data_IF_507153427616
#
_entry.id   IF_507153427616
#
_cell.length_a   1.000
_cell.length_b   1.000
_cell.length_c   1.000
_cell.angle_alpha   90.00
_cell.angle_beta   90.00
_cell.angle_gamma   90.00
#
_symmetry.space_group_name_H-M   'P 1'
#
loop_
_entity.id
_entity.type
_entity.pdbx_description
1 polymer ?
#
# COMPACT_ATOMS: atom_id res chain seq x y z
N UNK A 1 -49.23 73.35 4.46
CA UNK A 1 -48.64 71.40 4.28
C UNK A 1 -47.06 71.33 4.02
N UNK A 2 -46.13 71.16 4.60
CA UNK A 2 -44.73 71.30 4.31
C UNK A 2 -44.03 69.72 4.48
N UNK A 3 -44.26 69.23 3.20
CA UNK A 3 -43.46 67.69 3.01
C UNK A 3 -42.71 67.60 3.91
N UNK A 4 -42.53 66.37 4.62
CA UNK A 4 -41.33 65.55 5.88
C UNK A 4 -40.36 65.03 4.81
N UNK A 5 -38.65 65.86 4.57
CA UNK A 5 -38.23 64.85 3.64
C UNK A 5 -38.08 62.95 4.38
N UNK A 6 -38.18 62.38 3.54
CA UNK A 6 -37.90 60.72 3.72
C UNK A 6 -36.64 60.99 4.28
N UNK A 7 -36.12 59.87 5.34
CA UNK A 7 -34.57 59.50 5.49
C UNK A 7 -34.08 58.68 4.63
N UNK A 8 -32.68 58.94 4.63
CA UNK A 8 -31.87 58.20 3.30
C UNK A 8 -32.03 56.48 3.56
N UNK A 9 -32.31 55.59 3.03
CA UNK A 9 -32.62 54.41 3.05
C UNK A 9 -30.68 53.92 3.09
N UNK A 10 -30.46 53.44 4.44
CA UNK A 10 -29.13 52.95 4.79
C UNK A 10 -28.70 51.61 3.83
N UNK A 11 -27.55 51.68 2.97
CA UNK A 11 -27.35 50.35 2.16
C UNK A 11 -26.75 49.41 2.81
N UNK A 12 -27.24 48.11 2.99
CA UNK A 12 -26.48 47.44 3.82
C UNK A 12 -25.32 46.95 3.22
N UNK A 13 -24.47 47.78 2.67
CA UNK A 13 -22.81 47.25 2.49
C UNK A 13 -22.18 48.40 2.77
N UNK A 14 -22.37 48.78 3.87
CA UNK A 14 -21.68 49.76 4.90
C UNK A 14 -20.99 49.77 6.05
N UNK A 15 -21.20 48.24 6.19
CA UNK A 15 -20.84 47.83 8.12
C UNK A 15 -19.45 47.19 7.27
N UNK A 16 -18.11 47.99 7.88
CA UNK A 16 -16.83 47.28 7.49
C UNK A 16 -16.49 46.82 8.27
N UNK A 17 -17.61 45.60 9.44
CA UNK A 17 -17.24 44.44 10.38
C UNK A 17 -17.90 43.59 9.39
N UNK A 18 -18.65 43.34 8.80
CA UNK A 18 -19.27 42.30 8.11
C UNK A 18 -18.62 41.96 6.51
N UNK A 19 -17.69 43.27 6.22
CA UNK A 19 -16.52 42.71 5.08
C UNK A 19 -15.14 42.12 5.68
N UNK A 20 -15.26 42.55 7.01
CA UNK A 20 -13.88 41.94 7.36
C UNK A 20 -13.91 40.45 7.63
N UNK A 21 -15.25 39.56 8.09
CA UNK A 21 -16.11 38.35 8.64
C UNK A 21 -15.94 37.81 6.93
N UNK A 22 -16.09 39.07 5.89
CA UNK A 22 -16.00 37.91 4.74
C UNK A 22 -15.32 37.58 3.73
N UNK A 23 -14.07 38.38 4.00
CA UNK A 23 -12.64 38.75 3.92
C UNK A 23 -11.70 37.24 4.25
N UNK A 24 -12.13 37.16 6.36
CA UNK A 24 -11.61 36.14 6.56
C UNK A 24 -12.12 35.05 6.17
N UNK A 25 -13.34 34.93 5.99
CA UNK A 25 -14.26 33.41 5.27
C UNK A 25 -13.57 33.36 4.08
N UNK A 26 -13.55 34.04 3.49
CA UNK A 26 -12.96 33.51 1.70
C UNK A 26 -11.12 33.11 2.04
N UNK A 27 -10.61 33.84 3.04
CA UNK A 27 -9.12 33.09 3.45
C UNK A 27 -9.11 32.05 3.86
N UNK A 28 -9.94 31.85 4.68
CA UNK A 28 -10.05 30.34 5.19
C UNK A 28 -10.58 28.94 4.50
N UNK A 29 -11.43 29.48 3.39
CA UNK A 29 -11.59 28.66 2.37
C UNK A 29 -10.59 28.54 1.62
N UNK A 30 -9.70 29.33 0.71
CA UNK A 30 -8.34 29.27 0.34
C UNK A 30 -7.56 28.43 0.85
N UNK A 31 -7.14 28.19 2.05
CA UNK A 31 -6.14 27.75 2.93
C UNK A 31 -6.53 26.68 3.34
N UNK A 32 -7.70 26.40 3.21
CA UNK A 32 -8.61 25.12 3.60
C UNK A 32 -8.65 24.09 2.21
N UNK A 33 -8.66 24.76 0.74
CA UNK A 33 -8.39 24.08 -0.26
C UNK A 33 -6.95 23.93 -0.66
N UNK A 34 -6.23 25.21 -0.12
CA UNK A 34 -4.63 24.35 -0.59
C UNK A 34 -3.89 23.57 0.56
N UNK A 35 -4.51 23.21 1.89
CA UNK A 35 -4.59 22.13 2.51
C UNK A 35 -4.69 20.51 1.94
N UNK A 36 -5.83 20.51 1.45
CA UNK A 36 -6.94 19.19 1.06
C UNK A 36 -6.21 18.99 0.19
N UNK A 37 -5.96 20.49 -0.96
CA UNK A 37 -5.41 19.85 -2.50
C UNK A 37 -4.05 19.32 -2.31
N UNK A 38 -3.47 19.86 -1.25
CA UNK A 38 -1.71 19.21 -1.10
C UNK A 38 -2.45 17.61 -0.53
N UNK A 39 -2.80 17.62 0.71
CA UNK A 39 -3.29 16.35 0.87
C UNK A 39 -3.61 15.31 0.35
N UNK A 40 -4.08 15.68 -0.63
CA UNK A 40 -4.81 14.44 -1.40
C UNK A 40 -3.59 13.86 -2.69
N UNK A 41 -3.05 15.32 -2.98
CA UNK A 41 -1.92 14.73 -3.72
C UNK A 41 -0.61 13.83 -2.96
N UNK A 42 0.17 14.47 -2.00
CA UNK A 42 0.68 13.27 -1.38
C UNK A 42 -0.03 12.18 -1.56
N UNK A 43 -1.32 11.61 -1.47
CA UNK A 43 -1.56 10.13 -1.00
C UNK A 43 -1.66 9.24 -2.40
N UNK A 44 -1.60 10.16 -3.08
CA UNK A 44 -1.44 9.49 -4.77
C UNK A 44 -0.01 9.20 -5.23
N UNK A 45 0.92 10.07 -4.61
CA UNK A 45 2.27 10.00 -4.68
C UNK A 45 3.14 8.70 -4.05
N UNK A 46 2.56 8.54 -3.18
CA UNK A 46 2.97 7.33 -1.87
C UNK A 46 2.66 6.49 -3.12
N UNK A 47 1.23 5.99 -3.06
CA UNK A 47 0.94 4.81 -3.75
C UNK A 47 1.47 4.38 -5.08
N UNK A 48 1.40 5.67 -5.98
CA UNK A 48 2.85 5.48 -7.01
C UNK A 48 4.06 4.98 -6.54
N UNK A 49 4.83 5.51 -5.92
CA UNK A 49 6.31 5.26 -5.40
C UNK A 49 6.13 3.98 -4.62
N UNK A 50 5.37 3.53 -4.07
CA UNK A 50 5.51 2.24 -3.61
C UNK A 50 5.35 1.01 -4.72
N UNK A 51 4.23 1.05 -5.95
CA UNK A 51 4.04 0.35 -7.27
C UNK A 51 5.12 0.43 -7.97
N UNK A 52 6.15 1.73 -8.15
CA UNK A 52 6.84 1.87 -9.04
C UNK A 52 8.23 1.02 -8.67
N UNK A 53 8.56 1.15 -6.81
CA UNK A 53 9.21 0.36 -6.21
C UNK A 53 8.87 -1.24 -6.00
N UNK A 54 7.56 -2.17 -6.23
CA UNK A 54 7.98 -3.18 -6.37
C UNK A 54 7.76 -3.55 -7.96
N UNK A 55 7.55 -3.11 -8.48
CA UNK A 55 7.91 -3.01 -10.51
C UNK A 55 9.29 -3.55 -10.65
N UNK A 56 10.26 -2.22 -9.95
CA UNK A 56 11.59 -2.51 -10.22
C UNK A 56 12.50 -3.39 -9.67
N UNK A 57 11.82 -4.06 -8.71
CA UNK A 57 12.01 -5.17 -7.52
C UNK A 57 11.58 -5.99 -8.17
N UNK A 58 10.55 -6.26 -9.09
CA UNK A 58 10.18 -7.48 -10.02
C UNK A 58 11.25 -7.69 -11.33
N UNK A 59 11.66 -6.65 -11.48
CA UNK A 59 12.37 -6.26 -12.72
C UNK A 59 13.54 -7.05 -12.24
N UNK A 60 14.36 -6.71 -11.40
CA UNK A 60 15.62 -6.87 -10.60
C UNK A 60 15.63 -8.72 -10.26
N UNK A 61 14.38 -8.84 -9.72
CA UNK A 61 14.44 -10.39 -9.14
C UNK A 61 14.34 -10.73 -10.36
N UNK A 62 13.72 -11.14 -11.83
CA UNK A 62 13.57 -11.82 -12.86
C UNK A 62 15.02 -11.67 -13.54
N UNK A 63 15.75 -10.81 -13.38
CA UNK A 63 17.05 -10.62 -14.02
C UNK A 63 17.88 -11.92 -13.43
N UNK A 64 18.26 -11.69 -12.03
CA UNK A 64 18.75 -12.78 -11.09
C UNK A 64 18.11 -14.09 -11.67
N UNK A 65 16.98 -13.97 -11.82
CA UNK A 65 16.23 -15.67 -12.49
C UNK A 65 16.59 -15.99 -13.14
N UNK A 66 16.97 -15.36 -14.27
CA UNK A 66 17.44 -15.74 -16.10
C UNK A 66 19.19 -16.18 -15.67
N UNK A 67 19.44 -15.59 -14.60
CA UNK A 67 21.38 -15.64 -14.56
C UNK A 67 21.63 -16.88 -13.65
N UNK A 68 20.85 -17.03 -12.86
CA UNK A 68 21.22 -18.30 -11.51
C UNK A 68 20.49 -19.50 -11.72
N UNK A 69 19.23 -19.32 -12.94
CA UNK A 69 18.17 -20.49 -12.81
C UNK A 69 18.33 -21.30 -13.26
N UNK A 70 18.76 -22.58 -12.59
CA UNK A 70 18.77 -24.06 -13.30
C UNK A 70 17.97 -24.14 -14.09
N UNK A 71 17.64 -25.52 -15.17
CA UNK A 71 16.24 -25.51 -15.83
C UNK A 71 15.18 -26.20 -15.43
N UNK A 72 15.36 -26.72 -14.11
CA UNK A 72 14.30 -27.48 -13.75
C UNK A 72 13.22 -26.60 -12.13
N UNK A 73 12.01 -26.30 -12.00
CA UNK A 73 11.10 -26.15 -11.50
C UNK A 73 11.37 -26.57 -10.21
N UNK A 74 11.59 -25.40 -9.02
CA UNK A 74 12.44 -26.22 -7.82
C UNK A 74 12.09 -24.80 -6.70
N UNK A 75 11.56 -25.50 -5.68
CA UNK A 75 11.52 -24.40 -4.36
C UNK A 75 12.93 -24.64 -3.76
N UNK A 76 13.75 -23.78 -3.42
CA UNK A 76 15.43 -23.84 -3.27
C UNK A 76 15.25 -23.94 -1.32
N UNK A 77 14.33 -22.93 -1.04
CA UNK A 77 13.66 -22.84 0.14
C UNK A 77 12.44 -22.67 0.32
N UNK A 78 11.82 -22.54 1.75
CA UNK A 78 11.00 -22.15 2.24
C UNK A 78 10.58 -21.94 3.55
N UNK A 79 10.70 -21.01 4.58
CA UNK A 79 11.05 -21.38 6.03
C UNK A 79 10.10 -19.99 6.53
N UNK A 80 9.68 -20.22 8.33
CA UNK A 80 9.87 -19.47 8.66
C UNK A 80 10.66 -18.33 10.10
N UNK A 81 10.72 -17.25 10.04
CA UNK A 81 11.21 -16.91 11.04
C UNK A 81 11.15 -15.65 12.00
N UNK A 82 10.48 -15.54 13.50
CA UNK A 82 10.92 -16.76 13.80
C UNK A 82 9.69 -17.96 13.75
N UNK A 83 9.74 -19.57 14.02
CA UNK A 83 8.74 -20.41 13.41
C UNK A 83 7.69 -20.12 14.98
N UNK A 84 8.30 -20.00 15.96
CA UNK A 84 7.00 -19.80 16.93
C UNK A 84 6.64 -18.55 17.48
N UNK A 85 5.39 -17.64 17.20
CA UNK A 85 5.32 -15.88 17.79
C UNK A 85 4.32 -16.19 18.81
N UNK A 86 4.00 -15.14 19.42
CA UNK A 86 3.32 -14.60 20.10
C UNK A 86 1.64 -13.83 19.28
N UNK A 87 0.71 -14.53 19.82
CA UNK A 87 -0.52 -13.69 18.95
C UNK A 87 -0.52 -12.53 18.56
N UNK A 88 -0.41 -12.08 17.44
CA UNK A 88 -0.36 -10.67 17.06
C UNK A 88 0.96 -10.58 16.61
N UNK A 89 2.02 -10.63 16.44
CA UNK A 89 3.24 -10.98 16.37
C UNK A 89 3.83 -10.84 14.36
N UNK A 90 4.97 -10.10 14.38
CA UNK A 90 4.91 -10.52 12.85
C UNK A 90 5.74 -11.28 13.00
N UNK A 91 6.16 -12.25 11.72
CA UNK A 91 7.00 -13.07 11.12
C UNK A 91 7.75 -13.40 9.86
N UNK A 92 8.42 -13.51 9.56
CA UNK A 92 8.97 -13.59 8.49
C UNK A 92 8.74 -14.53 7.57
N UNK A 93 8.10 -14.72 6.14
CA UNK A 93 8.02 -15.81 5.52
C UNK A 93 8.98 -16.03 4.49
N UNK A 94 10.45 -16.79 4.57
CA UNK A 94 11.69 -16.31 3.29
C UNK A 94 11.12 -17.54 2.32
N UNK A 95 10.79 -17.23 1.18
CA UNK A 95 11.08 -18.43 -0.31
C UNK A 95 12.01 -18.15 -1.21
N UNK A 96 12.45 -18.75 -1.53
CA UNK A 96 13.55 -19.15 -2.76
C UNK A 96 13.16 -19.89 -3.88
N UNK A 97 12.75 -19.11 -5.06
CA UNK A 97 12.10 -20.88 -6.32
C UNK A 97 13.10 -20.35 -7.54
N UNK A 98 13.30 -21.34 -8.32
CA UNK A 98 14.01 -21.00 -9.53
C UNK A 98 12.89 -21.72 -10.82
N UNK A 99 13.03 -21.34 -11.88
CA UNK A 99 12.55 -21.18 -12.85
C UNK A 99 10.90 -21.33 -12.83
N UNK A 100 10.14 -20.45 -11.95
CA UNK A 100 9.05 -20.33 -11.76
C UNK A 100 8.40 -18.95 -12.73
N UNK A 101 7.19 -19.40 -13.28
CA UNK A 101 6.38 -18.25 -13.74
C UNK A 101 5.58 -17.26 -12.66
N UNK A 102 5.11 -18.35 -11.77
CA UNK A 102 3.70 -18.20 -10.75
C UNK A 102 4.60 -18.30 -9.41
N UNK A 103 4.13 -17.71 -8.52
CA UNK A 103 4.10 -17.99 -7.38
C UNK A 103 2.96 -17.41 -6.65
N UNK A 104 2.23 -18.73 -5.99
CA UNK A 104 1.19 -18.04 -4.86
C UNK A 104 1.14 -19.10 -3.39
N UNK A 105 1.43 -17.75 -2.43
CA UNK A 105 1.56 -18.47 -0.72
C UNK A 105 0.42 -17.75 -0.14
N UNK A 106 -0.66 -19.19 0.67
CA UNK A 106 -1.49 -19.12 0.88
C UNK A 106 -1.44 -19.49 2.28
N UNK A 107 -2.32 -19.11 3.43
CA UNK A 107 -3.52 -18.01 3.60
C UNK A 107 -2.57 -16.66 3.69
N UNK A 108 -2.45 -15.94 2.69
CA UNK A 108 -1.88 -14.14 2.81
C UNK A 108 -2.30 -13.47 1.83
N UNK A 109 -2.13 -12.29 1.79
CA UNK A 109 -3.13 -11.57 0.85
C UNK A 109 -1.76 -10.50 0.29
N UNK A 110 -0.75 -10.50 0.77
CA UNK A 110 0.65 -9.41 0.38
C UNK A 110 1.10 -10.15 -1.06
N UNK A 111 1.49 -9.40 -2.09
CA UNK A 111 1.40 -9.61 -3.20
C UNK A 111 3.04 -10.28 -3.41
N UNK A 112 3.27 -11.83 -4.12
CA UNK A 112 4.22 -12.69 -4.06
C UNK A 112 4.39 -12.87 -5.95
N UNK A 113 5.75 -13.20 -6.69
CA UNK A 113 6.44 -13.24 -7.35
C UNK A 113 7.37 -13.71 -7.44
N UNK A 114 7.95 -14.72 -8.81
CA UNK A 114 8.94 -15.39 -8.48
C UNK A 114 10.57 -14.95 -7.82
N UNK A 115 11.10 -15.05 -7.10
CA UNK A 115 12.51 -14.39 -6.71
C UNK A 115 13.05 -15.74 -6.10
N UNK A 116 14.45 -15.61 -5.98
CA UNK A 116 15.39 -16.30 -5.50
C UNK A 116 15.91 -16.39 -4.71
N UNK A 117 15.04 -15.29 -3.62
CA UNK A 117 15.25 -15.09 -2.08
C UNK A 117 14.40 -13.71 -2.04
N UNK A 118 13.41 -14.18 -1.45
CA UNK A 118 12.20 -13.40 -1.01
C UNK A 118 11.34 -13.34 0.42
N UNK A 119 11.55 -12.65 1.18
CA UNK A 119 10.71 -12.60 2.58
C UNK A 119 9.48 -11.61 2.45
N UNK A 120 8.34 -11.83 3.03
CA UNK A 120 7.04 -11.40 2.77
C UNK A 120 6.42 -11.58 4.79
N UNK A 121 6.27 -10.13 5.41
CA UNK A 121 5.69 -10.09 6.42
C UNK A 121 4.33 -10.64 6.71
N UNK A 122 4.11 -11.60 7.63
CA UNK A 122 2.93 -11.99 8.36
C UNK A 122 2.61 -11.77 9.93
N UNK A 123 1.34 -11.60 10.08
CA UNK A 123 0.83 -11.50 11.50
C UNK A 123 -0.33 -12.28 11.78
N UNK A 124 -0.39 -14.34 11.96
CA UNK A 124 -1.08 -14.79 12.00
C UNK A 124 -1.47 -14.63 13.95
N UNK A 125 -2.83 -14.66 13.87
CA UNK A 125 -3.61 -14.67 15.39
C UNK A 125 -3.63 -16.01 15.50
N UNK A 126 -3.57 -17.05 14.78
CA UNK A 126 -3.82 -18.37 15.52
C UNK A 126 -2.43 -19.39 14.55
N UNK A 127 -2.09 -20.08 15.24
CA UNK A 127 -1.47 -21.38 14.24
C UNK A 127 -2.06 -21.78 12.92
N UNK A 128 -1.12 -20.98 12.19
CA UNK A 128 -1.55 -21.58 10.29
C UNK A 128 -0.55 -21.90 9.87
N UNK A 129 -0.75 -22.95 8.72
CA UNK A 129 0.04 -23.85 7.68
C UNK A 129 0.16 -22.70 6.62
N UNK A 130 1.08 -22.52 5.99
CA UNK A 130 1.58 -21.70 4.81
C UNK A 130 1.72 -22.37 4.03
N UNK A 131 1.09 -22.16 2.57
CA UNK A 131 1.21 -22.94 1.35
C UNK A 131 2.01 -22.33 -0.22
N UNK A 132 3.06 -22.57 0.25
CA UNK A 132 3.89 -22.03 -1.14
C UNK A 132 3.75 -23.11 -2.33
N UNK A 133 2.74 -22.60 -3.24
CA UNK A 133 3.01 -23.15 -4.95
C UNK A 133 3.45 -22.20 -5.77
N UNK A 134 4.24 -22.82 -6.46
CA UNK A 134 4.93 -22.63 -7.66
C UNK A 134 4.39 -23.57 -8.99
N UNK A 135 4.29 -22.60 -10.14
CA UNK A 135 3.95 -23.26 -11.37
C UNK A 135 5.53 -22.48 -12.34
N UNK A 136 5.68 -23.06 -13.66
CA UNK A 136 6.81 -23.11 -14.53
C UNK A 136 5.49 -22.29 -16.05
N UNK A 137 6.36 -21.89 -17.20
CA UNK A 137 5.28 -21.57 -18.28
C UNK A 137 4.68 -23.12 -19.12
N UNK A 138 5.32 -24.29 -18.42
CA UNK A 138 4.60 -25.35 -19.19
C UNK A 138 3.07 -26.13 -18.65
N UNK A 139 3.38 -25.24 -16.84
CA UNK A 139 2.04 -25.45 -15.97
C UNK A 139 2.45 -27.02 -15.33
N UNK A 140 4.06 -27.37 -15.39
CA UNK A 140 4.18 -27.98 -14.05
C UNK A 140 3.88 -26.88 -12.82
N UNK A 141 3.64 -27.71 -11.86
CA UNK A 141 3.48 -26.98 -10.28
C UNK A 141 4.20 -27.86 -9.24
N UNK A 142 4.92 -27.42 -8.50
CA UNK A 142 4.89 -27.62 -6.89
C UNK A 142 5.13 -26.90 -5.88
N UNK A 143 4.67 -27.90 -4.52
CA UNK A 143 4.09 -27.24 -3.67
C UNK A 143 4.60 -27.59 -2.12
N UNK A 144 5.19 -26.82 -1.20
CA UNK A 144 6.04 -26.72 -0.50
C UNK A 144 4.75 -25.91 0.51
N UNK A 145 4.75 -27.01 1.85
CA UNK A 145 3.98 -25.66 3.33
C UNK A 145 4.72 -26.06 4.65
N UNK A 146 4.60 -25.25 5.30
CA UNK A 146 5.31 -24.96 6.48
C UNK A 146 4.06 -24.64 7.87
N UNK A 147 4.25 -24.99 8.87
CA UNK A 147 3.37 -24.32 10.09
C UNK A 147 3.89 -23.28 11.07
N UNK A 148 3.19 -21.94 11.18
CA UNK A 148 3.94 -20.89 12.03
C UNK A 148 3.25 -20.96 13.12
N UNK A 149 3.49 -21.82 14.44
CA UNK A 149 2.53 -21.60 15.70
C UNK A 149 2.66 -20.27 16.45
N UNK A 150 1.70 -20.42 16.80
CA UNK A 150 0.94 -18.88 17.97
C UNK A 150 0.64 -19.44 19.02
N UNK A 151 1.31 -19.21 19.83
CA UNK A 151 1.16 -19.45 21.41
C UNK A 151 0.29 -18.48 22.18
#
# INVERSE_FOLDING_TARGET
MLAQPEPPKKSPFKNPLLYSWAVLGIAALVVGWIIFSRWYENRAIEIRAKQESIQKQREQDRAALEQLGGKELAIQNFYAYPGTIRRGESVQLCYGVANAKTVKLEPQSNPVWPSYARCVDVTPTKSTTYTLTIADAAGDTRTQSLEVKVR
#
